data_IF_082707471962
#
_entry.id   IF_082707471962
#
_cell.length_a   1.000
_cell.length_b   1.000
_cell.length_c   1.000
_cell.angle_alpha   90.00
_cell.angle_beta   90.00
_cell.angle_gamma   90.00
#
_symmetry.space_group_name_H-M   'P 1'
#
loop_
_entity.id
_entity.type
_entity.pdbx_description
1 polymer ?
#
# COMPACT_ATOMS: atom_id res chain seq x y z
N UNK A 1 9.34 25.70 -14.75
CA UNK A 1 8.12 27.10 -14.78
C UNK A 1 7.00 25.93 -14.50
N UNK A 2 6.14 26.54 -13.41
CA UNK A 2 4.70 25.78 -13.05
C UNK A 2 4.00 26.93 -14.05
N UNK A 3 3.73 26.28 -15.22
CA UNK A 3 2.76 26.63 -15.93
C UNK A 3 1.26 26.14 -16.18
N UNK A 4 0.35 26.51 -15.80
CA UNK A 4 -0.70 25.67 -15.93
C UNK A 4 -1.45 24.71 -15.13
N UNK A 5 -1.47 25.46 -13.55
CA UNK A 5 -2.60 24.68 -12.75
C UNK A 5 -3.90 26.07 -13.15
N UNK A 6 -4.90 25.44 -13.45
CA UNK A 6 -6.11 26.06 -13.72
C UNK A 6 -7.06 25.67 -12.59
N UNK A 7 -7.40 26.07 -11.52
CA UNK A 7 -8.10 26.00 -10.39
C UNK A 7 -9.47 26.54 -10.64
N UNK A 8 -10.64 25.74 -11.26
CA UNK A 8 -12.03 26.22 -11.49
C UNK A 8 -12.91 25.85 -10.64
N UNK A 9 -13.11 26.97 -9.71
CA UNK A 9 -13.68 27.37 -8.52
C UNK A 9 -14.90 26.94 -8.36
N UNK A 10 -15.62 26.83 -9.57
CA UNK A 10 -17.05 26.16 -10.06
C UNK A 10 -17.53 24.81 -9.64
N UNK A 11 -16.80 23.74 -10.23
CA UNK A 11 -17.08 22.89 -10.11
C UNK A 11 -16.25 21.64 -8.98
N UNK A 12 -15.85 22.83 -8.10
CA UNK A 12 -14.56 21.36 -7.16
C UNK A 12 -13.56 20.37 -7.92
N UNK A 13 -13.53 20.55 -9.27
CA UNK A 13 -12.52 19.87 -10.13
C UNK A 13 -11.20 20.41 -10.22
N UNK A 14 -10.47 19.71 -9.62
CA UNK A 14 -8.96 19.99 -10.31
C UNK A 14 -8.48 19.28 -11.07
N UNK A 15 -8.52 19.52 -12.39
CA UNK A 15 -7.92 19.53 -14.18
C UNK A 15 -6.40 19.44 -13.82
N UNK A 16 -5.90 19.19 -13.50
CA UNK A 16 -4.01 18.53 -13.50
C UNK A 16 -4.19 18.49 -15.41
N UNK A 17 -4.42 19.89 -16.03
CA UNK A 17 -3.97 18.95 -17.02
C UNK A 17 -2.15 19.27 -17.85
N UNK A 18 -1.84 18.38 -17.17
CA UNK A 18 -0.42 18.15 -17.03
C UNK A 18 -0.10 16.85 -17.96
N UNK A 19 0.85 16.44 -18.24
CA UNK A 19 1.54 15.50 -19.20
C UNK A 19 1.87 14.39 -17.68
N UNK A 20 1.40 14.12 -17.07
CA UNK A 20 1.56 13.27 -15.83
C UNK A 20 2.52 12.30 -15.57
N UNK A 21 2.55 11.33 -16.94
CA UNK A 21 3.91 10.14 -17.32
C UNK A 21 4.85 11.16 -17.34
N UNK A 22 5.27 12.15 -18.21
CA UNK A 22 6.47 12.70 -18.17
C UNK A 22 7.05 13.31 -16.84
N UNK A 23 6.08 14.17 -16.27
CA UNK A 23 6.53 14.78 -14.94
C UNK A 23 6.92 13.65 -14.05
N UNK A 24 6.39 12.54 -14.08
CA UNK A 24 6.71 11.23 -13.25
C UNK A 24 7.94 10.75 -13.19
N UNK A 25 8.28 10.85 -14.72
CA UNK A 25 9.78 10.42 -15.13
C UNK A 25 10.53 11.67 -14.60
N UNK A 26 10.39 12.86 -14.65
CA UNK A 26 11.28 13.85 -14.64
C UNK A 26 11.84 14.33 -13.06
N UNK A 27 10.25 13.63 -12.28
CA UNK A 27 10.50 13.38 -10.78
C UNK A 27 11.29 12.68 -10.00
N UNK A 28 11.28 10.97 -10.78
CA UNK A 28 11.88 9.87 -10.95
C UNK A 28 13.19 9.96 -10.71
N UNK A 29 13.59 10.60 -12.13
CA UNK A 29 14.82 11.20 -12.36
C UNK A 29 15.46 12.38 -11.75
N UNK A 30 14.78 13.29 -11.16
CA UNK A 30 15.22 13.97 -9.88
C UNK A 30 15.44 13.73 -8.81
N UNK A 31 14.24 12.47 -8.48
CA UNK A 31 15.23 11.77 -6.79
C UNK A 31 15.65 11.07 -6.77
N UNK A 32 16.94 10.70 -8.00
CA UNK A 32 17.54 9.95 -7.76
C UNK A 32 17.54 8.34 -7.62
N UNK A 33 16.47 8.06 -8.48
CA UNK A 33 15.90 6.94 -7.93
C UNK A 33 17.22 5.69 -7.50
N UNK A 34 18.57 5.76 -8.36
CA UNK A 34 19.42 4.99 -7.85
C UNK A 34 19.87 5.24 -6.49
N UNK A 35 19.79 6.23 -5.33
CA UNK A 35 19.96 6.73 -3.90
C UNK A 35 18.47 6.28 -3.31
N UNK A 36 17.60 5.56 -3.70
CA UNK A 36 16.84 4.92 -2.48
C UNK A 36 17.00 3.76 -2.52
N UNK A 37 16.10 3.28 -1.85
CA UNK A 37 16.20 1.77 -0.94
C UNK A 37 15.10 0.80 -1.81
N UNK A 38 13.68 1.46 -1.77
CA UNK A 38 12.38 1.19 -1.98
C UNK A 38 11.20 2.41 -2.64
N UNK A 39 10.72 2.28 -3.04
CA UNK A 39 9.13 3.29 -3.09
C UNK A 39 7.73 2.92 -2.95
N UNK A 40 7.28 3.54 -1.72
CA UNK A 40 6.72 3.22 -1.51
C UNK A 40 5.32 4.45 -1.79
N UNK A 41 4.25 3.53 -2.48
CA UNK A 41 3.36 4.39 -3.08
C UNK A 41 1.98 4.05 -2.22
N UNK A 42 1.11 5.14 -2.01
CA UNK A 42 0.20 5.04 -1.15
C UNK A 42 -1.07 6.04 -1.27
N UNK A 43 -2.13 5.46 -1.03
CA UNK A 43 -3.62 6.05 -1.37
C UNK A 43 -4.37 6.15 -2.82
N UNK A 44 -5.57 6.55 -2.74
CA UNK A 44 -6.33 6.68 -4.13
C UNK A 44 -5.56 7.55 -5.71
N UNK A 45 -5.52 7.06 -6.52
CA UNK A 45 -4.96 7.49 -7.70
C UNK A 45 -5.53 8.88 -8.14
N UNK A 46 -5.49 10.38 -8.26
CA UNK A 46 -6.17 11.39 -8.09
C UNK A 46 -6.59 11.48 -9.20
N UNK A 47 -7.49 12.06 -9.40
CA UNK A 47 -8.19 12.53 -10.82
C UNK A 47 -8.10 13.10 -11.42
N UNK A 48 -7.72 12.98 -13.09
CA UNK A 48 -7.36 13.17 -13.82
C UNK A 48 -6.19 12.42 -14.43
N UNK A 49 -5.39 11.24 -13.76
CA UNK A 49 -3.90 11.50 -14.09
C UNK A 49 -4.28 9.45 -14.57
N UNK A 50 -3.41 9.01 -15.48
CA UNK A 50 -3.73 8.11 -16.07
C UNK A 50 -3.77 6.69 -15.05
N UNK A 51 -4.85 6.05 -15.94
CA UNK A 51 -4.90 4.69 -15.35
C UNK A 51 -3.66 3.95 -15.34
N UNK A 52 -3.24 3.58 -16.02
CA UNK A 52 -1.46 2.99 -15.71
C UNK A 52 -0.81 3.87 -15.38
N UNK A 53 -0.75 5.06 -14.13
CA UNK A 53 0.44 5.38 -13.72
C UNK A 53 1.29 4.70 -12.78
N UNK A 54 0.18 4.03 -11.53
CA UNK A 54 1.03 3.65 -10.75
C UNK A 54 1.39 1.75 -11.01
N UNK A 55 1.19 1.29 -12.16
CA UNK A 55 1.90 -0.13 -12.76
C UNK A 55 2.87 0.66 -13.58
N UNK A 56 3.13 2.14 -13.94
CA UNK A 56 4.50 2.73 -14.81
C UNK A 56 5.74 2.80 -13.33
N UNK A 57 5.02 3.74 -11.97
CA UNK A 57 5.75 3.74 -11.30
C UNK A 57 6.42 2.37 -10.71
N UNK A 58 5.43 1.34 -10.67
CA UNK A 58 6.35 -0.03 -10.17
C UNK A 58 7.01 -0.48 -11.13
N UNK A 59 7.06 -0.47 -12.61
CA UNK A 59 8.03 -1.00 -13.54
C UNK A 59 9.13 -0.21 -13.50
N UNK A 60 8.98 0.87 -13.03
CA UNK A 60 10.30 1.88 -12.79
C UNK A 60 11.01 1.25 -11.64
N UNK A 61 10.31 1.24 -10.77
CA UNK A 61 11.27 0.52 -9.51
C UNK A 61 11.79 -0.67 -9.51
N UNK A 62 10.86 -1.77 -9.87
CA UNK A 62 11.34 -2.88 -10.45
C UNK A 62 12.49 -2.94 -11.52
N UNK A 63 12.86 -2.11 -12.42
CA UNK A 63 13.95 -2.01 -13.41
C UNK A 63 15.38 -1.40 -12.77
N UNK A 64 14.98 -0.78 -11.64
CA UNK A 64 16.18 -0.43 -11.31
C UNK A 64 16.17 -0.98 -9.67
N UNK A 65 15.42 -2.38 -9.27
CA UNK A 65 15.69 -3.46 -8.63
C UNK A 65 15.52 -2.83 -7.39
N UNK A 66 14.52 -1.85 -7.29
CA UNK A 66 14.12 -1.12 -6.03
C UNK A 66 13.00 -1.92 -4.95
N UNK A 67 12.65 -1.71 -3.60
CA UNK A 67 11.32 -2.91 -3.25
C UNK A 67 9.96 -1.49 -3.57
N UNK A 68 9.42 -2.13 -4.08
CA UNK A 68 8.36 -1.66 -4.46
C UNK A 68 7.13 -1.76 -3.52
N UNK A 69 6.34 -0.63 -2.73
CA UNK A 69 5.44 -1.31 -1.90
C UNK A 69 3.99 -0.65 -2.32
N UNK A 70 2.94 -1.18 -2.37
CA UNK A 70 1.64 -0.70 -2.98
C UNK A 70 0.69 -0.67 -1.67
N UNK A 71 0.12 0.79 -1.23
CA UNK A 71 -0.51 0.68 -0.06
C UNK A 71 -1.76 1.15 -0.69
N UNK A 72 -2.43 0.86 -2.23
CA UNK A 72 -3.88 0.75 -2.23
C UNK A 72 -4.32 -0.38 -3.37
N UNK A 73 -5.77 -0.07 -3.08
CA UNK A 73 -6.36 -1.36 -3.64
C UNK A 73 -7.45 -1.31 -4.93
N UNK A 74 -8.16 -2.28 -5.14
CA UNK A 74 -9.00 -2.40 -6.17
C UNK A 74 -8.36 -2.12 -7.59
N UNK A 75 -9.43 -1.54 -8.73
CA UNK A 75 -8.63 -1.45 -10.00
C UNK A 75 -7.08 -1.27 -10.35
N UNK A 76 -6.57 0.09 -9.76
CA UNK A 76 -5.09 -0.12 -9.72
C UNK A 76 -4.24 -0.71 -9.46
N UNK A 77 -4.50 -1.57 -8.16
CA UNK A 77 -3.70 -2.61 -7.90
C UNK A 77 -3.95 -3.84 -9.28
N UNK A 78 -5.21 -4.07 -9.46
CA UNK A 78 -5.22 -5.10 -9.97
C UNK A 78 -4.33 -5.19 -11.99
N UNK A 79 -4.37 -3.78 -11.85
CA UNK A 79 -3.46 -3.20 -13.30
C UNK A 79 -1.93 -3.42 -13.04
N UNK A 80 -1.63 -2.59 -11.34
CA UNK A 80 0.09 -3.05 -11.15
C UNK A 80 0.38 -4.45 -10.97
N UNK A 81 -0.35 -4.96 -10.52
CA UNK A 81 -0.27 -6.66 -9.95
C UNK A 81 0.42 -7.29 -11.62
N UNK A 82 -0.20 -7.22 -12.84
CA UNK A 82 0.12 -8.26 -13.55
C UNK A 82 2.11 -8.25 -14.12
N UNK A 83 2.21 -6.75 -13.80
CA UNK A 83 3.81 -6.59 -14.00
C UNK A 83 4.59 -6.39 -12.35
N UNK A 84 3.92 -6.44 -11.68
CA UNK A 84 4.89 -6.25 -10.11
C UNK A 84 4.98 -7.60 -9.39
N UNK A 85 5.95 -8.79 -10.01
CA UNK A 85 6.26 -9.69 -9.12
C UNK A 85 6.81 -8.95 -8.30
N UNK A 86 7.30 -9.97 -6.89
CA UNK A 86 8.22 -9.52 -5.92
C UNK A 86 8.25 -8.45 -4.73
N UNK A 87 6.68 -7.65 -5.54
CA UNK A 87 6.41 -6.59 -4.44
C UNK A 87 5.98 -6.80 -3.01
N UNK A 88 5.41 -6.09 -2.42
CA UNK A 88 4.53 -6.00 -1.22
C UNK A 88 3.57 -5.18 -1.39
N UNK A 89 2.50 -5.97 -0.81
CA UNK A 89 0.83 -5.05 -0.98
C UNK A 89 0.13 -5.83 0.21
N UNK A 90 -0.13 -4.18 0.62
CA UNK A 90 -0.46 -3.51 2.17
C UNK A 90 -2.01 -3.13 1.56
N UNK A 91 -3.00 -4.16 2.15
CA UNK A 91 -4.78 -3.25 2.59
C UNK A 91 -5.24 -3.96 3.29
N UNK A 92 -6.43 -3.34 3.62
CA UNK A 92 -7.01 -3.76 4.61
C UNK A 92 -8.10 -4.71 4.34
N UNK A 93 -8.49 -5.35 5.32
CA UNK A 93 -9.19 -6.78 5.29
C UNK A 93 -10.39 -6.53 3.98
N UNK A 94 -11.01 -5.46 4.40
CA UNK A 94 -12.35 -4.87 2.95
C UNK A 94 -11.82 -4.75 1.77
N UNK A 95 -10.37 -3.89 1.97
CA UNK A 95 -9.91 -3.74 0.38
C UNK A 95 -9.15 -5.38 -0.41
N UNK A 96 -9.15 -5.88 0.89
CA UNK A 96 -8.87 -7.38 0.45
C UNK A 96 -9.95 -8.05 -0.33
N UNK A 97 -11.05 -8.16 0.32
CA UNK A 97 -12.25 -8.98 -0.17
C UNK A 97 -12.39 -8.50 -1.31
N UNK A 98 -12.90 -6.78 -1.42
CA UNK A 98 -12.83 -6.37 -2.71
C UNK A 98 -12.54 -6.40 -3.63
N UNK A 99 -10.63 -6.53 -3.61
CA UNK A 99 -10.19 -6.59 -4.40
C UNK A 99 -9.86 -8.12 -5.18
N UNK A 100 -10.08 -9.13 -4.06
CA UNK A 100 -9.41 -10.25 -4.80
C UNK A 100 -11.01 -11.66 -4.83
N UNK A 101 -11.75 -11.14 -4.09
CA UNK A 101 -12.40 -12.45 -3.53
C UNK A 101 -14.50 -11.85 -4.53
N UNK A 102 -14.74 -10.90 -4.46
CA UNK A 102 -15.82 -10.34 -4.98
C UNK A 102 -15.86 -10.65 -6.68
N UNK A 103 -16.96 -11.44 -6.92
CA UNK A 103 -17.42 -11.28 -8.24
C UNK A 103 -18.76 -10.44 -7.95
N UNK A 104 -18.64 -9.80 -8.94
CA UNK A 104 -19.25 -8.53 -9.33
C UNK A 104 -20.78 -8.16 -8.97
N UNK A 105 -21.09 -9.28 -8.00
CA UNK A 105 -22.45 -9.78 -7.85
C UNK A 105 -22.82 -10.08 -6.18
N UNK A 106 -21.67 -10.10 -5.51
CA UNK A 106 -22.10 -10.45 -4.20
C UNK A 106 -22.17 -8.97 -3.25
N UNK A 107 -23.26 -8.99 -2.35
CA UNK A 107 -22.98 -8.15 -1.74
C UNK A 107 -22.76 -8.89 -0.13
N UNK A 108 -21.99 -7.85 0.28
CA UNK A 108 -21.54 -8.62 2.04
C UNK A 108 -20.89 -9.90 2.27
N UNK A 109 -19.71 -9.97 1.31
CA UNK A 109 -19.01 -11.21 2.01
C UNK A 109 -18.25 -11.00 3.20
N UNK A 110 -18.33 -11.94 4.38
CA UNK A 110 -17.24 -12.06 5.35
C UNK A 110 -16.89 -13.88 5.16
N UNK A 111 -15.89 -13.70 5.20
CA UNK A 111 -15.00 -14.84 6.08
C UNK A 111 -14.67 -15.38 7.33
N UNK A 112 -14.46 -16.44 7.79
CA UNK A 112 -14.02 -16.99 8.93
C UNK A 112 -12.63 -16.62 8.51
N UNK A 113 -11.86 -16.17 9.79
CA UNK A 113 -10.43 -16.07 9.71
C UNK A 113 -9.29 -17.07 9.52
N UNK A 114 -9.55 -18.53 9.28
CA UNK A 114 -9.42 -19.49 8.24
C UNK A 114 -9.14 -19.83 7.07
N UNK A 115 -10.38 -19.13 6.53
CA UNK A 115 -10.51 -18.80 4.76
C UNK A 115 -10.00 -17.95 4.95
N UNK A 116 -9.97 -16.78 5.44
CA UNK A 116 -9.22 -15.52 4.77
C UNK A 116 -7.72 -15.70 4.75
N UNK A 117 -7.01 -16.61 5.80
CA UNK A 117 -5.81 -16.88 6.03
C UNK A 117 -5.88 -17.78 4.67
N UNK A 118 -6.39 -18.73 4.41
CA UNK A 118 -6.62 -19.57 3.02
C UNK A 118 -6.46 -18.52 1.90
N UNK A 119 -6.97 -17.88 1.52
CA UNK A 119 -6.77 -16.82 0.60
C UNK A 119 -5.96 -15.88 0.27
N UNK A 120 -5.27 -15.77 1.21
CA UNK A 120 -4.11 -14.81 1.48
C UNK A 120 -2.90 -15.29 1.45
N UNK A 121 -3.00 -17.17 1.56
CA UNK A 121 -1.54 -17.44 1.53
C UNK A 121 -2.03 -17.89 -0.11
N UNK A 122 -2.51 -18.70 -0.53
CA UNK A 122 -3.25 -18.72 -2.06
C UNK A 122 -2.76 -17.48 -3.61
N UNK A 123 -3.15 -16.41 -2.72
CA UNK A 123 -3.29 -15.15 -3.56
C UNK A 123 -1.76 -14.78 -3.44
N UNK A 124 -0.77 -15.06 -1.95
CA UNK A 124 0.73 -14.59 -2.13
C UNK A 124 1.28 -15.47 -3.42
N UNK A 125 0.69 -16.74 -3.45
CA UNK A 125 1.80 -17.87 -4.15
C UNK A 125 1.21 -17.39 -5.89
N UNK A 126 0.42 -17.32 -6.08
CA UNK A 126 -0.75 -16.73 -7.17
C UNK A 126 0.15 -15.62 -8.02
N UNK A 127 0.44 -14.44 -7.16
CA UNK A 127 1.30 -13.17 -7.22
C UNK A 127 2.47 -12.80 -7.19
N UNK A 128 3.00 -14.05 -6.25
CA UNK A 128 4.46 -13.98 -6.14
C UNK A 128 4.81 -12.81 -5.52
N UNK A 129 4.06 -12.11 -4.62
CA UNK A 129 3.89 -11.36 -3.72
C UNK A 129 3.96 -11.54 -2.66
N UNK A 130 4.72 -10.21 -1.42
CA UNK A 130 4.56 -10.11 0.26
C UNK A 130 3.16 -9.83 0.14
N UNK A 131 1.72 -10.49 0.76
CA UNK A 131 0.47 -9.85 0.84
C UNK A 131 0.14 -9.32 2.62
N UNK A 132 0.15 -8.06 2.99
CA UNK A 132 -0.20 -8.00 4.49
C UNK A 132 -1.84 -7.50 4.35
N UNK A 133 -2.27 -8.03 5.07
CA UNK A 133 -3.67 -7.40 5.31
C UNK A 133 -4.22 -6.95 7.13
N UNK A 134 -4.22 -5.93 6.78
CA UNK A 134 -4.18 -5.62 8.10
C UNK A 134 -6.27 -5.39 8.65
N UNK A 135 -6.40 -5.25 10.12
CA UNK A 135 -7.98 -6.04 10.42
C UNK A 135 -8.01 -4.95 11.89
N UNK A 136 -7.49 -3.21 11.52
CA UNK A 136 -7.89 -2.65 12.70
C UNK A 136 -7.24 -2.90 14.24
N UNK A 137 -7.58 -3.31 14.71
CA UNK A 137 -7.70 -3.56 16.38
C UNK A 137 -7.29 -5.58 16.26
N UNK A 138 -7.49 -6.39 15.07
CA UNK A 138 -7.50 -7.64 15.02
C UNK A 138 -5.91 -8.04 14.78
N UNK A 139 -5.56 -9.47 14.78
CA UNK A 139 -3.88 -9.23 14.79
C UNK A 139 -3.92 -9.34 12.80
N UNK A 140 -2.83 -8.77 12.11
CA UNK A 140 -2.24 -8.70 11.34
C UNK A 140 -2.33 -9.53 10.45
N UNK A 141 -2.46 -9.93 9.40
CA UNK A 141 -2.38 -11.06 8.17
C UNK A 141 -1.33 -10.90 7.32
N UNK A 142 -0.42 -11.74 7.15
CA UNK A 142 0.38 -11.52 6.08
C UNK A 142 0.61 -12.68 5.35
N UNK A 143 1.27 -12.92 4.36
CA UNK A 143 1.94 -14.40 3.37
C UNK A 143 2.89 -13.67 2.40
N UNK A 144 3.74 -14.52 2.24
CA UNK A 144 5.05 -14.59 1.21
C UNK A 144 5.46 -15.83 1.24
N UNK A 145 5.62 -16.18 -0.36
CA UNK A 145 5.85 -17.52 -0.79
C UNK A 145 5.89 -18.81 0.25
N UNK A 146 3.82 -18.17 0.44
CA UNK A 146 3.59 -19.89 1.05
C UNK A 146 3.11 -19.95 2.48
N UNK A 147 3.82 -18.96 2.70
CA UNK A 147 3.96 -19.01 4.32
C UNK A 147 3.67 -17.62 5.06
N UNK A 148 2.52 -18.67 6.04
CA UNK A 148 1.51 -17.78 6.88
C UNK A 148 2.44 -16.49 7.72
N UNK A 149 1.79 -15.83 8.40
CA UNK A 149 2.55 -15.28 9.02
C UNK A 149 1.12 -14.66 10.14
N UNK A 150 0.89 -14.25 11.32
CA UNK A 150 0.58 -13.46 11.71
C UNK A 150 1.14 -12.81 13.35
N UNK A 151 0.49 -11.43 13.48
CA UNK A 151 1.24 -10.58 14.09
C UNK A 151 -0.16 -9.79 15.07
N UNK A 152 0.04 -10.18 16.23
CA UNK A 152 -1.14 -9.23 17.08
C UNK A 152 -0.78 -7.83 17.01
N UNK A 153 -2.16 -7.33 17.26
CA UNK A 153 -1.81 -5.74 17.51
C UNK A 153 -2.28 -5.50 19.15
N UNK A 154 -1.04 -4.37 19.35
CA UNK A 154 -0.93 -4.08 20.84
C UNK A 154 -2.40 -3.60 21.17
N UNK A 155 -3.02 -3.53 22.15
CA UNK A 155 -4.04 -2.67 22.61
C UNK A 155 -3.53 -1.17 22.98
N UNK A 156 -4.01 -0.01 22.81
CA UNK A 156 -3.77 1.27 22.99
C UNK A 156 -5.07 1.70 23.11
N UNK A 157 -5.15 2.90 23.65
CA UNK A 157 -6.33 4.22 24.01
C UNK A 157 -5.72 4.90 22.46
N UNK A 158 -6.61 4.58 21.80
CA UNK A 158 -6.77 5.05 20.31
C UNK A 158 -6.93 6.57 20.61
N UNK A 159 -6.53 7.31 20.34
CA UNK A 159 -7.55 8.55 20.23
C UNK A 159 -7.50 9.18 18.87
N UNK A 160 -6.55 8.71 17.82
CA UNK A 160 -6.71 9.13 16.21
C UNK A 160 -6.62 7.96 15.87
N UNK A 161 -7.24 7.68 14.84
CA UNK A 161 -6.60 6.42 13.84
C UNK A 161 -6.40 6.99 12.34
N UNK A 162 -6.29 8.21 12.04
CA UNK A 162 -6.46 8.68 10.54
C UNK A 162 -4.34 8.08 10.57
N UNK A 163 -4.28 8.25 9.62
CA UNK A 163 -2.77 7.66 8.89
C UNK A 163 -2.09 6.38 9.79
N UNK A 164 -2.99 5.52 10.62
CA UNK A 164 -2.55 4.20 11.41
C UNK A 164 -2.06 3.25 9.96
N UNK A 165 -2.55 3.15 8.82
CA UNK A 165 -1.93 2.69 7.90
C UNK A 165 -0.82 2.94 6.91
N UNK A 166 -0.66 4.54 7.09
CA UNK A 166 0.60 4.64 6.42
C UNK A 166 1.82 4.53 7.17
N UNK A 167 1.41 4.82 8.75
CA UNK A 167 2.49 4.34 9.80
C UNK A 167 2.66 2.60 9.62
N UNK A 168 2.04 2.30 9.50
CA UNK A 168 2.15 1.04 9.33
C UNK A 168 3.05 0.59 8.41
N UNK A 169 2.52 1.64 7.19
CA UNK A 169 3.76 0.80 5.92
C UNK A 169 4.77 1.40 5.41
N UNK A 170 4.98 2.69 6.44
CA UNK A 170 5.96 3.55 6.85
C UNK A 170 7.16 2.53 7.46
N UNK A 171 6.56 1.85 8.48
CA UNK A 171 7.26 1.36 9.61
C UNK A 171 7.78 -0.04 8.80
N UNK A 172 6.69 -0.74 8.51
CA UNK A 172 6.74 -1.90 7.83
C UNK A 172 8.19 -2.11 7.02
N UNK A 173 8.31 -0.85 5.70
CA UNK A 173 9.28 -0.63 4.79
C UNK A 173 10.88 -0.50 5.02
N UNK A 174 10.50 0.76 6.16
CA UNK A 174 11.78 0.66 6.78
C UNK A 174 12.61 -0.56 7.67
N UNK A 175 12.14 -1.10 8.20
CA UNK A 175 12.98 -2.30 8.76
C UNK A 175 12.80 -3.75 7.94
N UNK A 176 12.21 -3.66 6.94
CA UNK A 176 12.33 -4.64 5.60
C UNK A 176 13.53 -4.30 4.86
N UNK A 177 13.86 -3.27 4.33
CA UNK A 177 15.01 -2.52 3.78
C UNK A 177 16.43 -2.87 4.75
N UNK A 178 16.37 -2.81 5.93
CA UNK A 178 17.35 -3.18 6.70
C UNK A 178 17.44 -4.91 6.71
N UNK A 179 16.44 -5.45 7.23
CA UNK A 179 16.32 -6.83 7.73
C UNK A 179 16.03 -7.71 6.66
N UNK A 180 15.12 -7.72 6.39
CA UNK A 180 14.59 -8.80 5.15
C UNK A 180 13.75 -9.43 6.03
N UNK A 181 13.18 -9.34 7.26
CA UNK A 181 12.73 -9.82 7.99
C UNK A 181 11.35 -9.76 8.02
N UNK A 182 10.21 -10.30 7.74
CA UNK A 182 9.21 -10.27 7.35
C UNK A 182 8.33 -9.86 8.77
N UNK A 183 8.54 -10.99 10.01
CA UNK A 183 8.30 -10.82 11.06
C UNK A 183 8.40 -9.42 11.82
N UNK A 184 10.32 -9.71 11.80
CA UNK A 184 10.64 -8.37 12.54
C UNK A 184 10.32 -6.76 11.76
N UNK A 185 9.33 -6.80 10.46
CA UNK A 185 8.84 -5.71 9.39
C UNK A 185 7.27 -5.52 10.04
N UNK A 186 6.85 -6.79 10.42
CA UNK A 186 4.91 -6.60 10.55
C UNK A 186 5.45 -6.16 11.87
N UNK A 187 6.42 -6.47 13.15
CA UNK A 187 5.93 -5.89 13.88
C UNK A 187 6.49 -4.17 14.26
N UNK A 188 7.40 -3.69 13.88
CA UNK A 188 7.71 -2.78 13.54
C UNK A 188 6.84 -1.72 12.58
N UNK A 189 5.47 -2.10 12.06
CA UNK A 189 4.68 -1.66 10.78
C UNK A 189 3.86 -1.59 12.13
N UNK A 190 3.48 -2.61 12.76
CA UNK A 190 2.25 -2.58 13.83
C UNK A 190 2.46 -1.84 15.13
N UNK A 191 3.28 -1.68 15.64
CA UNK A 191 4.26 -0.67 16.83
C UNK A 191 3.99 0.91 16.50
N UNK A 192 4.70 1.19 15.01
CA UNK A 192 4.28 2.44 14.27
C UNK A 192 2.95 2.73 13.87
N UNK A 193 1.58 2.04 14.04
CA UNK A 193 0.46 1.96 13.86
C UNK A 193 -0.13 2.47 15.35
N UNK A 194 0.15 1.60 16.08
CA UNK A 194 -0.31 1.79 17.60
C UNK A 194 0.24 3.05 18.34
N UNK A 195 1.52 3.33 17.80
CA UNK A 195 1.96 4.66 18.06
C UNK A 195 1.06 6.11 17.67
N UNK A 196 0.73 5.85 16.45
CA UNK A 196 -0.02 7.06 15.59
C UNK A 196 -1.19 6.94 16.25
N UNK A 197 -2.29 6.03 16.61
CA UNK A 197 -3.29 5.87 17.17
C UNK A 197 -3.14 6.50 18.25
N UNK A 198 -2.25 6.33 19.17
CA UNK A 198 -1.99 7.11 20.52
C UNK A 198 -2.11 8.88 20.45
N UNK A 199 -1.33 9.35 19.48
CA UNK A 199 -0.87 10.40 18.97
C UNK A 199 -2.33 11.65 18.48
N UNK A 200 -2.42 12.78 19.12
CA UNK A 200 -3.01 13.58 18.57
C UNK A 200 -3.03 14.03 16.71
N UNK A 201 -1.46 13.77 16.49
CA UNK A 201 -1.26 14.00 15.33
C UNK A 201 -0.88 13.20 14.55
N UNK A 202 -1.69 12.66 13.49
CA UNK A 202 -1.28 11.95 12.72
C UNK A 202 -0.02 12.11 11.77
N UNK A 203 0.89 10.47 12.03
CA UNK A 203 2.11 10.86 11.31
C UNK A 203 2.90 11.18 12.23
N UNK A 204 2.84 11.87 13.18
CA UNK A 204 3.67 11.88 14.31
C UNK A 204 4.08 10.90 15.38
N UNK A 205 4.79 10.18 14.76
CA UNK A 205 5.67 9.15 15.76
C UNK A 205 6.76 9.43 16.38
N UNK A 206 6.74 9.43 17.58
CA UNK A 206 7.85 10.17 18.43
C UNK A 206 8.20 9.16 19.68
#
# INVERSE_FOLDING_TARGET
MLNNIKINQTTNEIILNVNVIAEIHEILEELQIDEVDGILLAGSRPLGWSENIYSKIAEIALNHKKIFFADYWGKDLLNTINNAIHSIIKINEEEFINTFCCDLTSENISFSDDELKNKIVNKSQELKNIIIVTRGCKSTFSAANGVFYETPVKKVNAVNVIACGDSFSAGFLYEYIKSKDINASLQTGTDCAAKNAESLCPGSIV
#
